data_IF_687947159832
#
_entry.id   IF_687947159832
#
_cell.length_a   1.000
_cell.length_b   1.000
_cell.length_c   1.000
_cell.angle_alpha   90.00
_cell.angle_beta   90.00
_cell.angle_gamma   90.00
#
_symmetry.space_group_name_H-M   'P 1'
#
loop_
_entity.id
_entity.type
_entity.pdbx_description
1 polymer ?
#
# COMPACT_ATOMS: atom_id res chain seq x y z
N UNK A 1 -15.90 48.63 -12.72
CA UNK A 1 -16.19 47.90 -11.76
C UNK A 1 -17.76 48.05 -11.91
N UNK A 2 -18.46 48.40 -12.95
CA UNK A 2 -20.08 48.33 -13.56
C UNK A 2 -20.26 47.09 -14.41
N UNK A 3 -19.58 46.74 -14.98
CA UNK A 3 -19.25 45.47 -15.89
C UNK A 3 -19.23 44.18 -14.82
N UNK A 4 -18.58 44.46 -14.09
CA UNK A 4 -18.25 42.82 -13.06
C UNK A 4 -19.51 42.45 -11.71
N UNK A 5 -20.35 43.93 -12.15
CA UNK A 5 -21.36 43.77 -11.55
C UNK A 5 -22.74 43.61 -12.08
N UNK A 6 -22.81 43.42 -13.50
CA UNK A 6 -23.53 43.30 -14.12
C UNK A 6 -23.70 41.68 -14.20
N UNK A 7 -22.19 40.90 -15.09
CA UNK A 7 -21.96 39.77 -14.88
C UNK A 7 -22.58 38.87 -13.23
N UNK A 8 -22.04 39.69 -12.37
CA UNK A 8 -22.36 38.49 -11.42
C UNK A 8 -24.56 38.77 -11.43
N UNK A 9 -24.68 39.79 -11.58
CA UNK A 9 -26.27 39.75 -11.48
C UNK A 9 -26.62 39.02 -12.34
N UNK A 10 -26.21 38.65 -13.74
CA UNK A 10 -26.04 37.79 -14.62
C UNK A 10 -25.73 36.26 -14.22
N UNK A 11 -24.86 35.86 -14.02
CA UNK A 11 -24.73 34.99 -12.87
C UNK A 11 -25.29 34.38 -11.91
N UNK A 12 -26.03 35.56 -11.40
CA UNK A 12 -26.72 34.93 -10.57
C UNK A 12 -28.07 34.44 -10.91
N UNK A 13 -28.61 35.18 -11.44
CA UNK A 13 -29.82 35.31 -12.36
C UNK A 13 -29.87 33.69 -13.24
N UNK A 14 -29.13 33.28 -13.98
CA UNK A 14 -28.54 31.88 -14.39
C UNK A 14 -28.50 30.87 -13.93
N UNK A 15 -28.00 31.21 -12.44
CA UNK A 15 -27.55 29.82 -11.61
C UNK A 15 -29.30 29.79 -10.84
N UNK A 16 -29.68 31.03 -10.71
CA UNK A 16 -31.10 30.60 -9.69
C UNK A 16 -32.16 29.98 -11.05
N UNK A 17 -31.78 30.22 -12.20
CA UNK A 17 -32.75 29.67 -12.97
C UNK A 17 -32.81 28.19 -13.27
N UNK A 18 -31.59 27.55 -13.51
CA UNK A 18 -31.23 26.25 -13.83
C UNK A 18 -31.66 25.52 -12.58
N UNK A 19 -31.09 25.79 -11.31
CA UNK A 19 -31.76 25.46 -9.77
C UNK A 19 -32.79 25.04 -9.82
N UNK A 20 -34.06 26.26 -9.99
CA UNK A 20 -35.26 26.37 -9.96
C UNK A 20 -35.80 25.23 -11.12
N UNK A 21 -35.15 25.07 -12.63
CA UNK A 21 -35.95 23.86 -13.19
C UNK A 21 -35.37 22.59 -12.99
N UNK A 22 -36.20 21.93 -12.56
CA UNK A 22 -36.41 20.37 -12.43
C UNK A 22 -35.39 19.46 -13.25
N UNK A 23 -35.15 19.44 -14.41
CA UNK A 23 -34.88 19.07 -15.51
C UNK A 23 -32.94 19.52 -15.20
N UNK A 24 -32.86 20.55 -15.44
CA UNK A 24 -31.86 21.14 -15.36
C UNK A 24 -30.93 21.10 -14.07
N UNK A 25 -31.54 21.00 -13.30
CA UNK A 25 -30.97 20.91 -11.89
C UNK A 25 -30.63 19.56 -11.59
N UNK A 26 -31.29 18.13 -12.39
CA UNK A 26 -31.76 16.90 -12.57
C UNK A 26 -30.00 16.33 -13.58
N UNK A 27 -29.79 17.26 -14.53
CA UNK A 27 -28.67 17.12 -15.40
C UNK A 27 -27.49 17.65 -14.93
N UNK A 28 -27.54 18.98 -13.62
CA UNK A 28 -26.49 19.44 -13.01
C UNK A 28 -26.17 18.61 -12.28
N UNK A 29 -27.20 18.02 -10.94
CA UNK A 29 -26.28 17.25 -9.88
C UNK A 29 -26.46 15.91 -10.12
N UNK A 30 -27.28 15.06 -10.73
CA UNK A 30 -26.92 13.84 -10.91
C UNK A 30 -25.65 13.20 -11.21
N UNK A 31 -24.92 13.67 -12.22
CA UNK A 31 -24.00 13.13 -13.09
C UNK A 31 -22.70 13.10 -11.99
N UNK A 32 -21.96 14.02 -11.24
CA UNK A 32 -21.61 14.37 -10.79
C UNK A 32 -21.64 13.45 -9.24
N UNK A 33 -22.66 13.57 -8.69
CA UNK A 33 -23.53 12.60 -7.64
C UNK A 33 -23.00 11.10 -7.73
N UNK A 34 -23.39 10.73 -9.10
CA UNK A 34 -23.41 9.19 -9.51
C UNK A 34 -22.08 8.90 -10.08
N UNK A 35 -21.12 9.91 -10.40
CA UNK A 35 -20.04 10.05 -10.36
C UNK A 35 -19.05 10.01 -9.00
N UNK A 36 -19.53 10.53 -7.81
CA UNK A 36 -18.87 10.02 -6.59
C UNK A 36 -19.47 9.22 -6.07
N UNK A 37 -20.46 8.32 -6.60
CA UNK A 37 -21.01 6.94 -5.81
C UNK A 37 -20.23 5.93 -6.79
N UNK A 38 -19.69 6.09 -8.16
CA UNK A 38 -19.92 4.97 -8.66
C UNK A 38 -17.76 4.92 -8.10
N UNK A 39 -17.10 6.18 -8.43
CA UNK A 39 -15.83 6.16 -7.92
C UNK A 39 -15.65 5.98 -6.49
N UNK A 40 -16.24 6.59 -5.69
CA UNK A 40 -16.37 6.60 -4.33
C UNK A 40 -16.44 4.96 -3.42
N UNK A 41 -17.77 4.18 -4.55
CA UNK A 41 -17.34 3.02 -4.42
C UNK A 41 -16.52 2.20 -4.47
N UNK A 42 -16.31 2.38 -5.83
CA UNK A 42 -15.04 1.88 -6.64
C UNK A 42 -13.48 2.09 -6.08
N UNK A 43 -13.50 3.52 -5.36
CA UNK A 43 -11.93 3.64 -4.84
C UNK A 43 -12.15 3.22 -3.56
N UNK A 44 -12.80 2.02 -3.25
CA UNK A 44 -12.64 1.08 -1.98
C UNK A 44 -11.13 0.72 -2.07
N UNK A 45 -10.04 2.02 -1.04
CA UNK A 45 -8.11 1.36 -1.25
C UNK A 45 -7.91 0.16 0.00
N UNK A 46 -9.34 -0.25 0.64
CA UNK A 46 -9.12 -1.07 1.46
C UNK A 46 -8.63 -2.65 0.93
N UNK A 47 -7.22 -2.59 1.02
CA UNK A 47 -6.57 -4.05 0.43
C UNK A 47 -7.29 -5.04 1.63
N UNK A 48 -8.40 -5.64 1.57
CA UNK A 48 -8.84 -6.77 2.68
C UNK A 48 -8.14 -8.36 1.71
N UNK A 49 -7.81 -8.30 1.54
CA UNK A 49 -7.04 -9.56 0.99
C UNK A 49 -5.29 -9.13 0.18
N UNK A 50 -4.39 -9.38 0.49
CA UNK A 50 -2.65 -8.55 0.51
C UNK A 50 -2.84 -10.12 0.23
N UNK A 51 -2.57 -11.25 -0.70
CA UNK A 51 -1.82 -12.27 -0.88
C UNK A 51 -0.37 -12.15 -0.55
N UNK A 52 0.39 -12.97 -0.14
CA UNK A 52 1.69 -12.81 0.32
C UNK A 52 2.67 -14.39 0.30
N UNK A 53 4.09 -13.95 -0.51
CA UNK A 53 4.73 -15.38 -0.47
C UNK A 53 5.78 -14.92 1.17
N UNK A 54 5.97 -16.28 1.73
CA UNK A 54 6.95 -15.85 2.61
C UNK A 54 8.23 -16.81 1.69
N UNK A 55 9.85 -16.30 1.65
CA UNK A 55 10.96 -17.35 1.42
C UNK A 55 11.82 -16.77 3.05
N UNK A 56 11.85 -17.77 3.56
CA UNK A 56 12.51 -18.04 4.66
C UNK A 56 13.90 -18.92 4.94
N UNK A 57 14.67 -17.68 5.05
CA UNK A 57 16.46 -19.16 5.28
C UNK A 57 16.63 -19.36 6.58
N UNK A 58 15.98 -18.68 7.67
CA UNK A 58 16.32 -18.73 9.16
C UNK A 58 14.90 -19.22 9.50
N UNK A 59 15.25 -20.40 9.99
CA UNK A 59 14.47 -21.12 11.09
C UNK A 59 13.97 -21.21 12.40
N UNK A 60 14.84 -19.95 12.74
CA UNK A 60 15.33 -19.14 14.46
C UNK A 60 13.78 -18.89 14.73
N UNK A 61 13.83 -18.21 16.32
CA UNK A 61 12.60 -17.92 16.92
C UNK A 61 12.19 -16.09 16.57
N UNK A 62 13.20 -15.53 16.06
CA UNK A 62 13.21 -14.08 15.79
C UNK A 62 11.98 -14.08 14.48
N UNK A 63 12.91 -15.05 13.69
CA UNK A 63 11.56 -15.41 12.56
C UNK A 63 10.43 -15.42 12.40
N UNK A 64 10.44 -16.72 12.96
CA UNK A 64 8.90 -17.35 13.02
C UNK A 64 8.06 -16.41 14.31
N UNK A 65 8.70 -15.59 15.20
CA UNK A 65 7.81 -14.48 16.05
C UNK A 65 7.35 -13.37 14.54
N UNK A 66 8.39 -12.90 13.89
CA UNK A 66 7.87 -11.91 13.04
C UNK A 66 7.04 -12.43 12.00
N UNK A 67 7.08 -13.80 11.29
CA UNK A 67 5.98 -14.23 10.33
C UNK A 67 4.63 -14.67 10.91
N UNK A 68 4.58 -15.22 12.31
CA UNK A 68 3.40 -14.55 13.27
C UNK A 68 2.59 -13.95 13.36
N UNK A 69 2.97 -13.00 13.16
CA UNK A 69 2.53 -11.49 13.35
C UNK A 69 1.69 -11.07 11.79
N UNK A 70 2.62 -11.26 10.83
CA UNK A 70 1.94 -11.30 9.33
C UNK A 70 0.85 -12.35 9.33
N UNK A 71 0.89 -13.70 10.13
CA UNK A 71 -0.36 -14.73 9.56
C UNK A 71 -2.04 -13.72 10.80
N UNK A 72 -1.37 -12.66 11.89
CA UNK A 72 -2.42 -12.40 12.84
C UNK A 72 -3.06 -10.77 12.06
N UNK A 73 -2.61 -10.50 10.98
CA UNK A 73 -3.47 -9.33 10.73
C UNK A 73 -4.11 -9.78 9.52
N UNK A 74 -5.71 -9.89 9.48
CA UNK A 74 -6.74 -10.07 8.36
C UNK A 74 -6.16 -9.82 7.20
N UNK A 75 -5.91 -8.58 6.94
CA UNK A 75 -5.87 -8.40 5.96
C UNK A 75 -4.68 -9.31 4.42
N UNK A 76 -3.26 -10.22 5.35
CA UNK A 76 -2.57 -10.78 5.00
C UNK A 76 -3.26 -12.41 4.42
N UNK A 77 -3.14 -12.70 3.58
CA UNK A 77 -3.71 -14.16 3.63
C UNK A 77 -1.69 -14.97 2.82
N UNK A 78 -1.75 -15.68 3.12
CA UNK A 78 -0.17 -16.19 2.82
C UNK A 78 -0.58 -17.22 2.25
N UNK A 79 -0.24 -17.49 0.64
CA UNK A 79 -0.44 -18.04 -0.50
C UNK A 79 0.70 -19.08 -0.60
N UNK A 80 1.33 -19.23 -0.13
CA UNK A 80 2.79 -19.88 -0.65
C UNK A 80 3.98 -19.67 0.58
N UNK A 81 4.96 -21.00 0.51
CA UNK A 81 5.98 -20.73 1.54
C UNK A 81 7.17 -21.14 0.32
N UNK A 82 8.36 -20.21 -0.18
CA UNK A 82 9.01 -20.75 -1.15
C UNK A 82 10.58 -21.14 -0.63
N UNK A 83 11.01 -21.86 -1.03
CA UNK A 83 12.48 -22.23 -0.54
C UNK A 83 13.64 -22.22 -1.44
N UNK A 84 13.32 -21.76 -2.69
CA UNK A 84 14.27 -20.87 -3.69
C UNK A 84 14.13 -19.44 -4.38
N UNK A 85 15.37 -18.50 -4.29
CA UNK A 85 15.08 -17.37 -4.74
C UNK A 85 14.22 -17.38 -6.35
N UNK A 86 14.25 -18.39 -7.28
CA UNK A 86 14.17 -18.66 -8.58
C UNK A 86 12.48 -18.38 -8.30
N UNK A 87 11.99 -18.90 -7.50
CA UNK A 87 10.35 -18.91 -7.50
C UNK A 87 9.64 -17.79 -7.20
N UNK A 88 10.58 -16.85 -6.89
CA UNK A 88 10.19 -15.49 -6.56
C UNK A 88 9.68 -14.54 -7.64
N UNK A 89 10.58 -14.34 -8.66
CA UNK A 89 9.80 -13.76 -9.68
C UNK A 89 8.33 -14.43 -10.50
N UNK A 90 7.79 -16.17 -10.72
CA UNK A 90 6.68 -16.50 -10.72
C UNK A 90 5.74 -15.73 -10.51
N UNK A 91 6.03 -16.04 -9.01
CA UNK A 91 4.91 -15.60 -7.98
C UNK A 91 4.33 -14.60 -8.47
N UNK A 92 5.22 -13.70 -8.51
CA UNK A 92 4.63 -11.94 -8.58
C UNK A 92 4.44 -11.78 -9.89
N UNK A 93 4.72 -12.63 -10.89
CA UNK A 93 4.24 -12.07 -12.45
C UNK A 93 3.53 -12.37 -12.84
N UNK A 94 2.88 -13.96 -12.04
CA UNK A 94 1.15 -14.63 -12.13
C UNK A 94 0.33 -13.81 -11.71
N UNK A 95 0.38 -13.18 -10.68
CA UNK A 95 -0.12 -12.47 -9.77
C UNK A 95 -0.45 -13.32 -8.82
N UNK A 96 0.10 -14.60 -7.99
CA UNK A 96 -0.44 -15.49 -7.19
C UNK A 96 -0.09 -14.39 -6.07
N UNK A 97 0.85 -13.89 -5.72
CA UNK A 97 1.37 -13.18 -4.89
C UNK A 97 1.75 -11.62 -5.44
N UNK A 98 1.07 -10.95 -3.97
CA UNK A 98 1.20 -9.60 -4.23
C UNK A 98 2.61 -8.45 -3.66
N UNK A 99 2.97 -9.43 -3.01
CA UNK A 99 4.17 -9.30 -2.10
C UNK A 99 5.20 -10.49 -1.52
N UNK A 100 6.54 -10.84 -1.16
CA UNK A 100 7.36 -11.76 -1.11
C UNK A 100 7.59 -11.25 -0.24
N UNK A 101 8.14 -11.86 1.39
CA UNK A 101 8.70 -11.68 2.61
C UNK A 101 10.04 -12.07 2.67
N UNK A 102 10.91 -12.07 2.63
CA UNK A 102 12.55 -12.61 2.31
C UNK A 102 13.03 -12.40 3.09
N UNK A 103 13.37 -13.32 4.35
CA UNK A 103 14.05 -13.25 5.44
C UNK A 103 14.98 -14.16 5.34
N UNK A 104 16.56 -13.83 5.42
CA UNK A 104 18.23 -14.31 5.10
C UNK A 104 18.23 -14.72 6.31
N UNK A 105 19.57 -15.94 6.25
CA UNK A 105 19.75 -17.05 7.33
C UNK A 105 19.97 -16.41 8.17
N UNK A 106 20.97 -15.51 8.77
CA UNK A 106 21.35 -14.85 9.47
C UNK A 106 20.41 -13.76 10.20
N UNK A 107 19.13 -13.81 10.00
CA UNK A 107 18.35 -12.86 10.77
C UNK A 107 18.18 -13.23 12.42
N UNK A 108 17.54 -14.33 12.80
CA UNK A 108 17.91 -14.35 14.11
C UNK A 108 19.23 -14.01 14.76
N UNK A 109 20.02 -14.63 14.45
CA UNK A 109 21.41 -14.42 14.82
C UNK A 109 22.07 -13.33 14.96
N UNK A 110 21.47 -12.21 14.14
CA UNK A 110 21.81 -10.93 14.17
C UNK A 110 21.13 -10.25 15.01
N UNK A 111 19.98 -10.47 15.11
CA UNK A 111 18.71 -9.96 15.98
C UNK A 111 19.52 -9.65 17.66
N UNK A 112 19.77 -11.14 17.77
CA UNK A 112 20.34 -11.79 19.22
C UNK A 112 21.59 -11.06 20.10
N UNK A 113 22.16 -10.66 19.17
CA UNK A 113 23.58 -9.99 19.08
C UNK A 113 23.52 -8.23 19.22
N UNK A 114 22.20 -7.70 19.05
CA UNK A 114 21.74 -6.66 18.89
C UNK A 114 22.26 -5.82 17.73
N UNK A 115 22.42 -6.45 16.74
CA UNK A 115 22.78 -6.15 14.98
C UNK A 115 21.77 -6.35 14.11
N UNK A 116 21.43 -4.93 13.27
CA UNK A 116 20.81 -5.21 11.95
C UNK A 116 20.26 -6.34 11.24
N UNK A 117 19.43 -6.76 11.32
CA UNK A 117 18.39 -8.07 10.49
C UNK A 117 18.37 -7.19 9.18
N UNK A 118 18.39 -8.24 8.39
CA UNK A 118 17.93 -7.63 6.99
C UNK A 118 16.76 -8.28 6.56
N UNK A 119 15.24 -7.80 6.65
CA UNK A 119 14.36 -8.05 6.07
C UNK A 119 14.18 -7.68 4.32
N UNK A 120 13.94 -8.46 3.09
CA UNK A 120 13.54 -7.79 2.64
C UNK A 120 12.20 -7.96 2.15
N UNK A 121 11.49 -6.91 1.20
CA UNK A 121 9.85 -6.79 1.13
C UNK A 121 10.19 -6.86 -0.62
N UNK A 122 9.17 -7.45 -1.35
CA UNK A 122 9.57 -7.48 -2.66
C UNK A 122 8.33 -7.23 -3.00
N UNK A 123 7.37 -6.36 -3.91
CA UNK A 123 6.31 -5.83 -4.20
C UNK A 123 5.56 -6.34 -5.92
N UNK A 124 4.87 -6.53 -5.86
CA UNK A 124 3.80 -6.12 -7.42
C UNK A 124 3.76 -4.67 -7.28
N UNK A 125 4.72 -4.31 -7.86
CA UNK A 125 4.53 -2.57 -8.38
C UNK A 125 3.68 -2.28 -9.76
N UNK A 126 2.67 -3.13 -10.41
CA UNK A 126 1.70 -2.94 -11.75
C UNK A 126 0.44 -1.85 -10.78
N UNK A 127 0.45 -1.98 -9.85
CA UNK A 127 -0.55 -1.08 -9.19
C UNK A 127 0.35 -0.28 -7.92
N UNK A 128 0.50 0.80 -8.28
CA UNK A 128 1.54 1.49 -6.84
C UNK A 128 1.03 1.80 -5.65
N UNK A 129 -0.33 2.40 -5.76
CA UNK A 129 -0.85 2.52 -4.95
C UNK A 129 -1.35 1.65 -3.73
N UNK A 130 -1.99 0.06 -4.41
CA UNK A 130 -1.69 -1.08 -3.85
C UNK A 130 -0.59 -1.43 -2.78
N UNK A 131 0.92 -1.45 -4.15
CA UNK A 131 2.35 -1.98 -3.33
C UNK A 131 2.29 -0.89 -2.26
N UNK A 132 2.43 0.87 -1.99
CA UNK A 132 2.90 1.43 -1.33
C UNK A 132 2.19 1.48 0.28
N UNK A 133 0.42 1.22 0.11
CA UNK A 133 -0.12 0.67 0.96
C UNK A 133 0.32 -0.52 1.47
N UNK A 134 0.69 -2.04 1.01
CA UNK A 134 1.12 -2.84 1.51
C UNK A 134 2.32 -2.33 2.20
N UNK A 135 3.33 -1.83 2.15
CA UNK A 135 5.01 -1.78 2.22
C UNK A 135 4.64 -0.62 3.32
N UNK A 136 3.12 -0.25 3.93
CA UNK A 136 2.93 0.84 4.98
C UNK A 136 2.63 -0.18 6.42
N UNK A 137 1.49 -1.55 5.61
CA UNK A 137 1.49 -2.19 6.94
C UNK A 137 2.15 -3.02 6.85
N UNK A 138 3.33 -3.67 6.14
CA UNK A 138 4.93 -4.44 6.40
C UNK A 138 5.62 -3.30 7.17
N UNK A 139 5.87 -1.85 6.99
CA UNK A 139 6.05 -1.13 7.79
C UNK A 139 5.60 -1.19 9.31
N UNK A 140 4.75 -0.95 9.89
CA UNK A 140 4.03 -0.92 11.45
C UNK A 140 4.15 -2.49 11.68
N UNK A 141 4.12 -3.28 10.76
CA UNK A 141 4.15 -4.66 11.72
C UNK A 141 5.65 -4.75 12.24
N UNK A 142 6.58 -4.38 11.39
CA UNK A 142 8.46 -4.38 11.38
C UNK A 142 8.48 -3.73 12.69
N UNK A 143 7.91 -2.71 12.60
CA UNK A 143 8.39 -1.49 13.75
C UNK A 143 7.62 -2.16 14.88
N UNK A 144 6.36 -2.29 15.35
CA UNK A 144 5.20 -3.12 16.28
C UNK A 144 6.65 -4.31 16.82
N UNK A 145 7.26 -5.06 15.68
CA UNK A 145 8.07 -5.79 16.27
C UNK A 145 9.19 -6.00 16.78
N UNK A 146 10.27 -5.02 16.33
CA UNK A 146 11.06 -3.95 16.78
C UNK A 146 10.94 -3.45 18.45
N UNK A 147 10.12 -2.77 18.32
CA UNK A 147 9.48 -2.32 20.19
C UNK A 147 9.65 -3.47 20.94
N UNK A 148 8.52 -4.80 20.34
CA UNK A 148 8.56 -5.67 21.08
C UNK A 148 9.94 -6.24 21.39
N UNK A 149 10.71 -6.85 20.89
CA UNK A 149 11.81 -7.31 20.85
C UNK A 149 12.54 -6.47 20.92
N UNK A 150 12.92 -5.56 21.35
CA UNK A 150 14.08 -4.78 22.10
C UNK A 150 13.64 -4.75 23.99
N UNK A 151 12.04 -4.25 24.00
CA UNK A 151 11.83 -4.21 25.68
C UNK A 151 12.04 -6.05 25.74
N UNK A 152 11.62 -6.68 25.24
CA UNK A 152 12.16 -8.04 25.99
C UNK A 152 13.71 -8.91 26.33
N UNK A 153 14.43 -7.88 24.96
CA UNK A 153 15.72 -8.31 25.46
C UNK A 153 16.48 -7.52 26.06
N UNK A 154 15.65 -6.44 27.13
CA UNK A 154 16.46 -5.33 27.77
C UNK A 154 17.42 -4.38 26.51
N UNK A 155 16.76 -3.98 25.12
CA UNK A 155 17.47 -3.26 24.63
C UNK A 155 16.81 -2.21 24.14
N UNK A 156 17.69 -1.07 23.86
CA UNK A 156 17.28 0.43 23.09
C UNK A 156 16.04 -0.19 21.58
N UNK A 157 14.84 0.13 21.19
CA UNK A 157 14.14 0.12 20.04
C UNK A 157 15.20 0.86 19.35
N UNK A 158 15.84 -0.08 18.46
CA UNK A 158 16.60 0.68 16.98
C UNK A 158 15.33 1.21 16.29
N UNK A 159 15.41 1.99 15.26
CA UNK A 159 14.49 2.41 14.35
C UNK A 159 14.77 1.67 13.16
N UNK A 160 13.80 0.86 12.44
CA UNK A 160 14.32 0.05 10.99
C UNK A 160 14.64 1.33 9.86
N UNK A 161 15.79 1.32 9.82
CA UNK A 161 16.04 1.84 8.31
C UNK A 161 15.38 1.08 7.38
N UNK A 162 14.92 1.76 6.12
CA UNK A 162 13.96 1.52 5.61
C UNK A 162 14.72 1.83 4.01
N UNK A 163 15.20 0.87 3.40
CA UNK A 163 15.80 1.41 1.70
C UNK A 163 14.87 0.77 1.11
N UNK A 164 14.06 1.44 0.33
CA UNK A 164 13.09 1.46 -0.89
C UNK A 164 14.38 1.70 -2.31
N UNK A 165 13.99 0.60 -3.08
CA UNK A 165 14.42 0.20 -4.30
C UNK A 165 13.59 -0.05 -5.24
N UNK A 166 13.19 0.81 -6.27
CA UNK A 166 12.60 0.58 -7.61
C UNK A 166 12.67 -0.04 -8.72
N UNK A 167 12.21 -1.38 -9.42
CA UNK A 167 13.32 -2.12 -10.65
C UNK A 167 12.55 -1.41 -11.88
N UNK A 168 11.46 -0.64 -11.37
CA UNK A 168 10.90 -0.25 -12.93
C UNK A 168 10.48 1.52 -13.00
N UNK A 169 10.99 1.66 -11.96
CA UNK A 169 10.29 3.06 -11.89
C UNK A 169 11.50 4.26 -10.72
N UNK A 170 13.04 3.83 -10.97
CA UNK A 170 13.94 4.50 -10.39
C UNK A 170 13.43 6.07 -9.38
N UNK A 171 12.52 6.45 -10.31
CA UNK A 171 12.74 8.34 -10.10
C UNK A 171 10.83 7.99 -9.56
N UNK A 172 10.51 7.23 -9.58
CA UNK A 172 8.88 6.99 -8.93
C UNK A 172 7.83 8.80 -9.83
N UNK A 173 8.63 8.56 -11.00
CA UNK A 173 7.61 9.83 -11.83
C UNK A 173 6.29 9.13 -12.35
N UNK A 174 5.63 9.96 -11.86
CA UNK A 174 4.06 9.62 -12.41
C UNK A 174 3.52 9.71 -13.88
N UNK A 175 4.64 10.22 -14.19
CA UNK A 175 4.10 10.13 -15.85
C UNK A 175 3.89 8.78 -16.59
N UNK A 176 4.87 7.78 -15.81
CA UNK A 176 4.36 6.48 -16.33
C UNK A 176 3.44 5.72 -15.53
N UNK A 177 2.56 6.18 -14.71
CA UNK A 177 1.56 5.29 -13.84
C UNK A 177 0.35 5.89 -14.90
N UNK A 178 0.00 7.52 -15.47
CA UNK A 178 -0.99 7.56 -16.00
C UNK A 178 -1.30 6.72 -17.07
N UNK A 179 -0.39 6.98 -18.36
CA UNK A 179 -0.76 6.30 -19.66
C UNK A 179 -0.91 5.19 -19.74
N UNK A 180 -2.11 5.03 -20.17
CA UNK A 180 -2.46 3.45 -20.98
C UNK A 180 -1.74 3.09 -22.26
N UNK A 181 -0.96 2.16 -22.10
CA UNK A 181 -1.18 2.08 -23.55
C UNK A 181 -2.37 1.03 -24.00
#
# INVERSE_FOLDING_TARGET
>A
MLMLRKILALMKKEFRTILKNKKSRMVLIIPPVAQILVFGYSASFDLTNIPYAVYNEDPGLASRQLLARFSGVHEFRQVATITHDSSIAPLINEKKAMLVLHIGPDFTRKLSKGQTAKLQVILDGRNSNSALVSLNYVRDIVKSFNMQWAARHGMQPVPAQLVVRSWFNETLNSHWFIIPG
#
